data_IF_499534410738
#
_entry.id   IF_499534410738
#
_cell.length_a   1.000
_cell.length_b   1.000
_cell.length_c   1.000
_cell.angle_alpha   90.00
_cell.angle_beta   90.00
_cell.angle_gamma   90.00
#
_symmetry.space_group_name_H-M   'P 1'
#
loop_
_entity.id
_entity.type
_entity.pdbx_description
1 polymer ?
#
# COMPACT_ATOMS: atom_id res chain seq x y z
N UNK A 1 4.14 13.95 -25.09
CA UNK A 1 3.39 12.35 -24.70
C UNK A 1 4.28 11.86 -23.82
N UNK A 2 5.53 11.68 -24.33
CA UNK A 2 6.58 10.47 -23.89
C UNK A 2 7.42 11.17 -22.52
N UNK A 3 7.18 11.80 -22.24
CA UNK A 3 7.82 12.50 -21.09
C UNK A 3 6.69 11.52 -19.60
N UNK A 4 5.56 12.50 -20.21
CA UNK A 4 4.60 11.79 -18.68
C UNK A 4 4.32 10.27 -18.68
N UNK A 5 4.43 9.75 -19.36
CA UNK A 5 4.65 8.41 -19.56
C UNK A 5 5.72 7.54 -18.61
N UNK A 6 6.88 7.91 -18.93
CA UNK A 6 8.07 7.75 -18.26
C UNK A 6 8.04 8.59 -16.88
N UNK A 7 7.60 9.30 -16.55
CA UNK A 7 7.82 10.24 -15.18
C UNK A 7 6.23 9.48 -14.36
N UNK A 8 5.41 9.16 -15.11
CA UNK A 8 4.02 8.22 -14.71
C UNK A 8 4.84 6.73 -14.06
N UNK A 9 5.80 6.12 -14.53
CA UNK A 9 6.36 4.81 -14.53
C UNK A 9 7.14 5.09 -13.23
N UNK A 10 8.35 5.88 -13.56
CA UNK A 10 9.32 6.16 -12.39
C UNK A 10 8.73 6.29 -11.20
N UNK A 11 7.53 7.54 -11.03
CA UNK A 11 6.75 7.39 -9.70
C UNK A 11 6.21 6.66 -9.38
N UNK A 12 5.61 5.47 -10.28
CA UNK A 12 4.81 4.48 -9.84
C UNK A 12 5.67 3.41 -9.42
N UNK A 13 7.07 3.07 -9.60
CA UNK A 13 8.06 2.23 -9.19
C UNK A 13 9.02 2.62 -7.97
N UNK A 14 8.86 3.90 -7.68
CA UNK A 14 9.62 4.83 -6.69
C UNK A 14 8.02 4.62 -5.53
N UNK A 15 7.19 4.35 -5.59
CA UNK A 15 6.01 4.31 -4.81
C UNK A 15 6.19 2.78 -4.08
N UNK A 16 6.47 2.04 -4.80
CA UNK A 16 6.77 1.02 -4.40
C UNK A 16 8.00 0.60 -3.35
N UNK A 17 8.74 1.22 -4.29
CA UNK A 17 10.03 1.21 -2.91
C UNK A 17 9.54 1.90 -1.78
N UNK A 18 8.95 3.06 -1.68
CA UNK A 18 8.17 3.61 -0.42
C UNK A 18 8.00 3.04 0.05
N UNK A 19 6.73 2.45 -0.03
CA UNK A 19 5.46 1.54 -0.35
C UNK A 19 6.21 0.18 0.95
N UNK A 20 7.20 -0.72 0.18
CA UNK A 20 7.72 -1.73 0.64
C UNK A 20 8.56 -0.81 2.06
N UNK A 21 9.32 -0.62 1.72
CA UNK A 21 9.67 0.53 2.74
C UNK A 21 9.04 0.69 4.35
N UNK A 22 8.35 1.40 3.89
CA UNK A 22 7.41 2.19 4.77
C UNK A 22 6.59 0.71 5.80
N UNK A 23 5.78 -0.16 4.84
CA UNK A 23 4.96 -0.80 4.90
C UNK A 23 6.32 -2.00 6.11
N UNK A 24 7.10 -2.31 5.57
CA UNK A 24 8.26 -2.95 6.95
C UNK A 24 8.67 -1.92 7.69
N UNK A 25 8.56 -1.15 7.86
CA UNK A 25 9.33 -0.05 9.27
C UNK A 25 7.83 -0.06 9.87
N UNK A 26 6.54 0.12 9.65
CA UNK A 26 4.90 0.10 10.28
C UNK A 26 5.15 -0.79 11.13
N UNK A 27 5.12 -2.15 10.32
CA UNK A 27 5.06 -3.54 10.88
C UNK A 27 5.92 -3.83 12.26
N UNK A 28 7.37 -3.39 12.34
CA UNK A 28 8.23 -3.42 12.99
C UNK A 28 8.27 -2.31 14.10
N UNK A 29 7.51 -1.01 13.69
CA UNK A 29 7.35 -0.09 14.81
C UNK A 29 6.33 -0.79 15.76
N UNK A 30 5.20 -0.87 15.19
CA UNK A 30 3.75 -1.67 15.67
C UNK A 30 4.44 -3.04 16.31
N UNK A 31 5.19 -3.37 16.41
CA UNK A 31 6.01 -4.86 16.91
C UNK A 31 6.69 -4.52 18.75
N UNK A 32 6.84 -3.69 18.45
CA UNK A 32 8.08 -2.24 19.52
C UNK A 32 7.21 -1.69 20.55
N UNK A 33 5.78 -1.86 20.08
CA UNK A 33 4.69 -0.51 20.60
C UNK A 33 4.50 -1.35 21.96
N UNK A 34 5.16 -0.75 22.99
CA UNK A 34 4.10 -1.05 24.31
C UNK A 34 3.78 0.13 25.21
N UNK A 35 4.11 1.44 24.88
CA UNK A 35 3.79 2.58 25.79
C UNK A 35 3.35 3.34 24.82
N UNK A 36 2.65 4.87 24.68
CA UNK A 36 2.39 5.63 24.38
C UNK A 36 2.75 6.34 23.23
N UNK A 37 4.48 6.47 23.88
CA UNK A 37 5.38 6.95 23.23
C UNK A 37 5.88 6.12 22.28
N UNK A 38 5.77 5.13 21.60
CA UNK A 38 6.00 4.22 20.81
C UNK A 38 5.59 4.56 19.55
N UNK A 39 4.46 5.28 19.35
CA UNK A 39 3.48 5.18 18.30
C UNK A 39 4.09 6.32 17.56
N UNK A 40 4.55 7.68 17.36
CA UNK A 40 5.35 8.64 16.34
C UNK A 40 5.73 7.58 15.58
N UNK A 41 6.95 7.00 15.44
CA UNK A 41 7.24 6.07 14.64
C UNK A 41 6.47 4.98 13.89
N UNK A 42 5.24 4.86 14.47
CA UNK A 42 4.51 4.28 13.85
C UNK A 42 3.19 4.78 12.59
N UNK A 43 3.19 6.42 13.25
CA UNK A 43 3.07 6.75 12.44
C UNK A 43 3.23 7.96 11.62
N UNK A 44 4.85 7.64 12.10
CA UNK A 44 6.15 8.59 10.97
C UNK A 44 5.44 7.11 9.36
N UNK A 45 6.11 6.03 9.83
CA UNK A 45 5.83 4.90 9.00
C UNK A 45 4.64 5.05 8.23
N UNK A 46 3.61 5.07 8.70
CA UNK A 46 2.18 5.43 8.53
C UNK A 46 2.33 6.10 7.47
N UNK A 47 2.35 7.54 7.35
CA UNK A 47 2.22 8.52 6.58
C UNK A 47 3.27 8.23 5.19
N UNK A 48 4.14 7.82 5.26
CA UNK A 48 4.95 7.39 4.20
C UNK A 48 4.08 6.80 3.25
N UNK A 49 3.55 5.44 4.06
CA UNK A 49 2.39 4.67 3.63
C UNK A 49 1.58 4.80 3.16
N UNK A 50 1.23 5.77 3.23
CA UNK A 50 -0.33 7.28 2.32
C UNK A 50 0.29 7.57 1.58
N UNK A 51 1.52 8.31 1.44
CA UNK A 51 2.05 9.15 0.06
C UNK A 51 2.27 7.82 -0.83
N UNK A 52 3.01 6.77 -0.37
CA UNK A 52 3.05 5.59 -1.29
C UNK A 52 2.11 5.11 -2.05
N UNK A 53 0.76 5.17 -1.34
CA UNK A 53 -0.61 4.74 -1.45
C UNK A 53 -1.52 5.52 -2.47
N UNK A 54 -0.86 6.87 -2.30
CA UNK A 54 -1.68 7.81 -3.05
C UNK A 54 -1.10 7.81 -4.40
N UNK A 55 0.36 7.67 -4.20
CA UNK A 55 1.00 7.59 -5.69
C UNK A 55 0.71 6.36 -6.90
N UNK A 56 0.85 5.11 -5.74
CA UNK A 56 0.62 4.08 -6.71
C UNK A 56 -1.20 4.21 -7.21
N UNK A 57 -1.91 4.89 -6.89
CA UNK A 57 -3.46 5.05 -7.01
C UNK A 57 -3.39 5.68 -8.12
N UNK A 58 -2.79 6.92 -7.90
CA UNK A 58 -3.02 7.94 -8.79
C UNK A 58 -2.86 7.47 -10.13
N UNK A 59 -1.20 7.31 -10.39
CA UNK A 59 -0.68 6.61 -11.61
C UNK A 59 -1.33 5.66 -12.33
N UNK A 60 -1.74 4.59 -11.45
CA UNK A 60 -2.24 3.18 -11.32
C UNK A 60 -3.75 3.99 -12.15
N UNK A 61 -4.39 4.78 -11.80
CA UNK A 61 -5.67 5.02 -12.40
C UNK A 61 -5.47 5.88 -14.05
N UNK A 62 -4.37 6.69 -13.76
CA UNK A 62 -3.82 7.67 -14.96
C UNK A 62 -3.69 6.21 -16.06
N UNK A 63 -2.77 5.05 -15.93
CA UNK A 63 -2.37 4.34 -16.31
C UNK A 63 -3.74 3.36 -16.96
N UNK A 64 -4.40 3.01 -15.98
CA UNK A 64 -5.91 2.31 -16.96
C UNK A 64 -6.89 2.91 -17.26
N UNK A 65 -6.69 4.67 -17.17
CA UNK A 65 -8.14 4.80 -17.43
C UNK A 65 -7.86 6.27 -18.31
N UNK A 66 -6.51 6.35 -18.94
CA UNK A 66 -5.85 8.00 -19.08
C UNK A 66 -6.06 7.86 -20.88
N UNK A 67 -6.01 6.95 -21.52
CA UNK A 67 -6.97 6.74 -23.06
C UNK A 67 -5.53 6.31 -23.82
N UNK A 68 -4.48 5.46 -22.87
CA UNK A 68 -2.95 5.52 -23.16
C UNK A 68 -3.10 3.81 -24.16
N UNK A 69 -4.10 3.20 -23.23
CA UNK A 69 -4.27 1.31 -23.54
C UNK A 69 -5.16 1.21 -24.14
N UNK A 70 -5.50 0.42 -25.16
CA UNK A 70 -6.73 -0.08 -26.08
C UNK A 70 -7.90 -0.41 -24.73
N UNK A 71 -8.86 -0.39 -25.35
CA UNK A 71 -9.74 -0.55 -24.64
C UNK A 71 -10.38 -1.32 -23.69
N UNK A 72 -11.10 -1.30 -22.49
CA UNK A 72 -10.81 -1.79 -21.47
C UNK A 72 -11.35 -3.12 -21.66
N UNK A 73 -12.31 -3.98 -22.51
CA UNK A 73 -12.72 -5.31 -23.02
C UNK A 73 -11.05 -5.99 -23.50
N UNK A 74 -9.92 -5.57 -23.22
CA UNK A 74 -8.58 -6.33 -23.60
C UNK A 74 -8.19 -6.28 -22.32
N UNK A 75 -7.98 -5.25 -21.09
CA UNK A 75 -8.08 -5.58 -20.02
C UNK A 75 -8.41 -6.75 -19.31
N UNK A 76 -9.93 -6.99 -19.53
CA UNK A 76 -11.00 -7.74 -18.93
C UNK A 76 -10.58 -9.61 -19.03
N UNK A 77 -9.36 -9.62 -20.63
CA UNK A 77 -8.96 -10.97 -21.26
C UNK A 77 -8.10 -11.35 -20.23
N UNK A 78 -7.08 -10.69 -19.74
CA UNK A 78 -5.78 -11.23 -19.50
C UNK A 78 -6.12 -11.13 -17.79
N UNK A 79 -5.94 -12.76 -17.88
CA UNK A 79 -5.97 -13.37 -16.73
C UNK A 79 -5.15 -13.19 -15.41
N UNK A 80 -3.68 -12.23 -15.66
CA UNK A 80 -2.73 -11.98 -14.84
C UNK A 80 -3.29 -10.19 -14.32
N UNK A 81 -4.13 -9.65 -15.01
CA UNK A 81 -4.40 -8.58 -14.73
C UNK A 81 -5.69 -8.49 -14.08
N UNK A 82 -6.81 -9.34 -14.11
CA UNK A 82 -7.74 -9.91 -13.14
C UNK A 82 -7.12 -10.20 -11.81
N UNK A 83 -5.97 -10.98 -11.62
CA UNK A 83 -5.22 -11.39 -10.38
C UNK A 83 -4.61 -10.52 -9.46
N UNK A 84 -3.93 -9.47 -10.51
CA UNK A 84 -3.12 -8.39 -10.32
C UNK A 84 -4.44 -7.24 -9.55
N UNK A 85 -5.46 -7.28 -9.72
CA UNK A 85 -6.40 -6.26 -9.20
C UNK A 85 -7.00 -6.95 -8.29
N UNK A 86 -7.35 -8.03 -8.26
CA UNK A 86 -7.82 -8.87 -6.61
C UNK A 86 -7.06 -8.59 -5.89
N UNK A 87 -5.24 -8.57 -6.12
CA UNK A 87 -4.76 -8.76 -4.73
C UNK A 87 -4.53 -7.49 -4.54
N UNK A 88 -4.47 -6.07 -5.38
CA UNK A 88 -4.71 -5.16 -4.76
C UNK A 88 -6.17 -4.85 -4.14
N UNK A 89 -7.39 -5.27 -4.15
CA UNK A 89 -8.51 -5.00 -3.79
C UNK A 89 -8.39 -6.09 -2.26
N UNK A 90 -7.36 -7.07 -1.85
CA UNK A 90 -7.04 -7.93 -1.13
C UNK A 90 -5.93 -7.01 -0.12
N UNK A 91 -5.13 -6.58 -0.45
CA UNK A 91 -4.34 -5.40 0.08
C UNK A 91 -5.51 -4.32 0.70
N UNK A 92 -5.90 -4.12 0.05
CA UNK A 92 -7.11 -2.67 0.83
C UNK A 92 -7.54 -3.28 1.74
N UNK A 93 -8.39 -4.02 1.12
CA UNK A 93 -9.23 -4.96 2.22
C UNK A 93 -8.57 -4.62 3.65
N UNK A 94 -6.92 -5.88 3.38
CA UNK A 94 -6.32 -5.74 4.71
C UNK A 94 -6.22 -4.63 5.45
N UNK A 95 -5.46 -3.36 4.58
CA UNK A 95 -4.98 -2.80 4.97
C UNK A 95 -6.42 -1.19 5.58
N UNK A 96 -7.48 -1.55 5.34
CA UNK A 96 -8.42 -0.93 6.29
C UNK A 96 -8.39 -0.82 7.79
N UNK A 97 -8.01 -2.12 8.41
CA UNK A 97 -8.00 -2.27 9.82
C UNK A 97 -7.43 -1.32 10.18
N UNK A 98 -5.65 -1.98 9.80
CA UNK A 98 -4.82 -0.84 10.33
C UNK A 98 -5.42 0.58 10.20
N UNK A 99 -5.67 1.23 9.14
CA UNK A 99 -5.80 2.64 8.74
C UNK A 99 -6.96 3.06 9.65
N UNK A 100 -7.85 2.71 9.85
CA UNK A 100 -9.24 2.90 11.12
C UNK A 100 -8.59 3.27 12.36
N UNK A 101 -7.57 1.80 12.55
CA UNK A 101 -7.04 2.11 13.79
C UNK A 101 -6.06 2.91 14.33
N UNK A 102 -5.31 3.11 13.33
CA UNK A 102 -4.09 4.01 13.38
C UNK A 102 -4.58 5.89 13.89
N UNK A 103 -5.62 5.54 12.20
CA UNK A 103 -6.58 7.21 12.85
C UNK A 103 -7.03 7.41 14.14
N UNK A 104 -7.49 6.32 14.26
CA UNK A 104 -8.06 6.85 16.45
C UNK A 104 -7.08 6.70 17.23
N UNK A 105 -5.96 5.68 17.32
CA UNK A 105 -4.90 6.14 17.80
C UNK A 105 -4.35 7.99 17.59
N UNK A 106 -4.27 8.25 16.18
CA UNK A 106 -3.44 9.11 16.78
C UNK A 106 -4.49 11.00 16.99
N UNK A 107 -5.94 10.16 16.70
CA UNK A 107 -6.85 11.17 17.59
C UNK A 107 -7.00 10.91 18.78
N UNK A 108 -6.58 9.94 19.22
CA UNK A 108 -6.43 9.65 20.59
C UNK A 108 -5.52 10.08 21.45
N UNK A 109 -4.16 10.20 20.99
CA UNK A 109 -2.54 10.50 21.30
C UNK A 109 -2.76 11.96 21.26
N UNK A 110 -3.31 12.82 20.31
CA UNK A 110 -3.63 14.64 21.11
C UNK A 110 -4.34 14.67 22.05
N UNK A 111 -5.37 14.18 22.29
CA UNK A 111 -6.45 14.09 23.33
C UNK A 111 -6.13 13.70 24.57
N UNK A 112 -5.72 12.24 24.62
CA UNK A 112 -5.36 11.66 25.73
C UNK A 112 -3.91 10.83 26.01
N UNK A 113 -3.32 10.61 27.17
CA UNK A 113 -2.00 9.48 26.84
C UNK A 113 -2.41 8.14 27.09
N UNK A 114 -3.78 7.55 27.20
CA UNK A 114 -3.70 6.06 27.58
C UNK A 114 -4.60 6.14 26.21
N UNK A 115 -3.69 5.34 25.26
CA UNK A 115 -4.41 4.65 23.99
C UNK A 115 -4.38 2.67 24.65
N UNK A 116 -5.19 2.16 24.07
CA UNK A 116 -5.88 1.14 23.97
C UNK A 116 -4.54 0.33 22.83
N UNK A 117 -3.57 -0.74 23.25
CA UNK A 117 -2.54 -1.07 22.21
C UNK A 117 -2.32 -2.20 22.28
N UNK A 118 -3.21 -3.11 22.93
CA UNK A 118 -3.54 -4.14 22.82
C UNK A 118 -3.85 -4.76 21.37
N UNK A 119 -4.18 -3.96 20.53
CA UNK A 119 -4.26 -4.38 18.77
C UNK A 119 -2.87 -4.10 18.21
N UNK A 120 -2.02 -3.77 19.08
CA UNK A 120 -0.21 -3.39 17.84
C UNK A 120 -0.08 -5.18 17.25
N UNK A 121 -0.12 -6.07 18.39
CA UNK A 121 0.60 -7.53 17.73
C UNK A 121 -0.20 -7.77 16.75
N UNK A 122 -1.54 -7.36 16.69
CA UNK A 122 -2.60 -8.02 15.36
C UNK A 122 -2.09 -6.99 14.00
N UNK A 123 -2.07 -5.51 14.83
CA UNK A 123 -1.88 -4.52 13.17
C UNK A 123 -0.28 -5.19 12.47
N UNK A 124 0.65 -5.33 13.48
CA UNK A 124 2.49 -5.54 12.88
C UNK A 124 1.35 -7.17 11.68
N UNK A 125 0.92 -8.13 12.58
CA UNK A 125 0.73 -9.49 11.46
C UNK A 125 0.42 -8.96 10.21
N UNK A 126 -0.90 -7.83 10.50
CA UNK A 126 -1.83 -7.61 9.29
C UNK A 126 -0.49 -6.55 8.04
N UNK A 127 -0.10 -5.94 9.13
CA UNK A 127 0.73 -5.32 7.77
C UNK A 127 2.15 -5.89 7.42
N UNK A 128 2.54 -7.17 8.16
CA UNK A 128 3.37 -8.13 7.14
C UNK A 128 3.20 -8.73 6.40
N UNK A 129 1.59 -9.15 6.50
CA UNK A 129 0.95 -9.81 5.39
C UNK A 129 0.55 -9.44 4.56
N UNK A 130 1.04 -8.10 4.55
CA UNK A 130 0.88 -7.23 3.18
C UNK A 130 2.37 -7.31 1.78
N UNK A 131 3.23 -7.47 2.39
CA UNK A 131 4.60 -7.26 1.91
C UNK A 131 4.43 -8.53 1.00
N UNK A 132 4.10 -9.68 1.00
CA UNK A 132 4.36 -10.80 0.15
C UNK A 132 3.24 -10.46 -1.04
N UNK A 133 2.20 -10.06 -0.31
CA UNK A 133 1.08 -9.86 -1.67
C UNK A 133 1.47 -8.53 -2.39
N UNK A 134 2.04 -7.52 -2.01
CA UNK A 134 2.92 -6.17 -3.03
C UNK A 134 4.04 -7.32 -3.50
N UNK A 135 4.79 -7.88 -2.95
CA UNK A 135 5.40 -8.98 -4.36
C UNK A 135 5.05 -9.27 -5.27
N UNK A 136 4.31 -10.43 -4.71
CA UNK A 136 3.05 -10.83 -5.83
C UNK A 136 2.53 -10.31 -6.81
N UNK A 137 1.62 -8.94 -6.41
CA UNK A 137 1.34 -7.98 -7.58
C UNK A 137 2.60 -7.66 -8.57
N UNK A 138 3.98 -7.79 -8.14
CA UNK A 138 4.78 -7.21 -9.03
C UNK A 138 5.26 -7.95 -9.86
N UNK A 139 5.47 -9.67 -9.69
CA UNK A 139 5.51 -11.18 -10.07
C UNK A 139 4.46 -10.77 -11.34
N UNK A 140 2.90 -10.36 -10.73
CA UNK A 140 1.72 -10.74 -11.78
C UNK A 140 2.01 -9.54 -12.84
N UNK A 141 2.72 -8.19 -12.12
CA UNK A 141 3.11 -7.07 -13.89
C UNK A 141 3.93 -7.36 -14.59
N UNK A 142 4.84 -8.21 -14.05
CA UNK A 142 6.32 -8.75 -14.81
C UNK A 142 5.77 -9.75 -15.55
N UNK A 143 4.79 -10.32 -15.55
CA UNK A 143 4.32 -11.53 -16.09
C UNK A 143 3.23 -11.36 -17.29
N UNK A 144 2.64 -10.41 -16.81
CA UNK A 144 1.73 -9.64 -17.73
C UNK A 144 2.45 -8.56 -19.21
N UNK A 145 3.57 -8.20 -18.67
CA UNK A 145 4.82 -7.29 -19.28
C UNK A 145 5.81 -8.32 -20.20
N UNK A 146 5.62 -9.26 -19.93
CA UNK A 146 6.25 -10.54 -20.81
C UNK A 146 5.58 -11.66 -21.45
N UNK A 147 3.88 -11.18 -21.79
CA UNK A 147 2.77 -12.20 -22.17
C UNK A 147 3.25 -13.48 -21.96
N UNK A 148 3.38 -14.02 -20.64
CA UNK A 148 2.66 -15.45 -20.08
C UNK A 148 1.50 -15.54 -19.44
#
# INVERSE_FOLDING_TARGET
MLTARFLLAVMHLLALAIGIAAVYARGRALRRTTTAADLPDVFHADNWYGIAALIWVGSGLWRAFGGVEKGSDHYLESHWFIGKMGLFLLVLALELLPMITLIRWRMAFKKYNAIPLEKAPLLARLTFAQLPLLLLMVLMAAAMARGF
#
